data_IF_058870682516
#
_entry.id   IF_058870682516
#
_cell.length_a   1.000
_cell.length_b   1.000
_cell.length_c   1.000
_cell.angle_alpha   90.00
_cell.angle_beta   90.00
_cell.angle_gamma   90.00
#
_symmetry.space_group_name_H-M   'P 1'
#
loop_
_entity.id
_entity.type
_entity.pdbx_description
1 polymer ?
#
# COMPACT_ATOMS: atom_id res chain seq x y z
N UNK A 1 4.26 -7.70 11.03
CA UNK A 1 4.13 -9.27 10.03
C UNK A 1 4.00 -8.64 8.75
N UNK A 2 4.99 -9.40 7.62
CA UNK A 2 5.50 -9.48 6.41
C UNK A 2 4.81 -9.76 5.65
N UNK A 3 4.06 -9.38 4.52
CA UNK A 3 3.27 -9.73 3.48
C UNK A 3 3.96 -9.70 2.18
N UNK A 4 4.92 -10.60 1.73
CA UNK A 4 5.76 -10.51 0.35
C UNK A 4 4.82 -10.85 -0.58
N UNK A 5 4.77 -10.19 -1.53
CA UNK A 5 3.25 -10.62 -2.76
C UNK A 5 4.59 -11.05 -3.90
N UNK A 6 4.92 -12.32 -3.46
CA UNK A 6 5.58 -13.65 -4.46
C UNK A 6 5.14 -14.28 -4.66
N UNK A 7 4.71 -13.97 -6.35
CA UNK A 7 4.49 -15.04 -7.16
C UNK A 7 3.41 -14.88 -8.28
N UNK A 8 4.05 -14.58 -9.69
CA UNK A 8 3.25 -14.67 -10.91
C UNK A 8 3.10 -16.20 -11.32
N UNK A 9 1.06 -16.29 -11.21
CA UNK A 9 0.70 -17.36 -11.97
C UNK A 9 -0.74 -16.34 -12.66
N UNK A 10 -0.61 -17.24 -13.92
CA UNK A 10 -1.93 -16.61 -14.51
C UNK A 10 -3.89 -17.03 -14.21
N UNK A 11 -3.44 -18.43 -12.77
CA UNK A 11 -4.54 -18.54 -12.33
C UNK A 11 -4.29 -17.75 -10.77
N UNK A 12 -3.44 -16.81 -10.81
CA UNK A 12 -3.89 -16.21 -9.32
C UNK A 12 -4.76 -14.98 -9.37
N UNK A 13 -5.28 -14.72 -8.28
CA UNK A 13 -6.29 -12.71 -8.52
C UNK A 13 -5.09 -12.04 -8.59
N UNK A 14 -5.33 -11.07 -9.97
CA UNK A 14 -4.38 -10.27 -10.31
C UNK A 14 -3.82 -9.58 -9.42
N UNK A 15 -2.32 -9.00 -9.52
CA UNK A 15 -1.81 -8.36 -8.59
C UNK A 15 -1.90 -7.59 -8.39
N UNK A 16 -3.35 -6.64 -8.94
CA UNK A 16 -4.13 -5.64 -8.16
C UNK A 16 -4.82 -6.05 -6.70
N UNK A 17 -5.35 -7.38 -7.00
CA UNK A 17 -6.15 -7.56 -5.82
C UNK A 17 -5.19 -8.05 -4.18
N UNK A 18 -4.20 -8.70 -4.97
CA UNK A 18 -3.26 -9.05 -3.56
C UNK A 18 -2.52 -7.69 -3.12
N UNK A 19 -2.20 -6.24 -3.93
CA UNK A 19 -2.03 -5.33 -2.92
C UNK A 19 -3.33 -4.84 -2.38
N UNK A 20 -4.32 -4.75 -3.00
CA UNK A 20 -5.61 -4.01 -1.88
C UNK A 20 -5.63 -5.18 -0.80
N UNK A 21 -5.71 -6.47 -0.87
CA UNK A 21 -5.98 -7.01 0.01
C UNK A 21 -4.57 -6.99 1.25
N UNK A 22 -3.52 -7.10 0.88
CA UNK A 22 -2.58 -6.26 1.65
C UNK A 22 -2.55 -5.34 2.60
N UNK A 23 -3.38 -4.27 1.75
CA UNK A 23 -3.24 -2.86 2.34
C UNK A 23 -4.62 -2.81 3.29
N UNK A 24 -5.62 -3.84 3.26
CA UNK A 24 -7.03 -4.03 3.75
C UNK A 24 -6.47 -4.58 5.26
N UNK A 25 -5.53 -5.32 4.79
CA UNK A 25 -5.31 -6.46 6.23
C UNK A 25 -4.28 -5.69 7.11
N UNK A 26 -3.34 -5.13 6.38
CA UNK A 26 -2.28 -4.35 7.26
C UNK A 26 -2.94 -3.31 8.37
N UNK A 27 -4.20 -2.32 7.88
CA UNK A 27 -4.89 -1.55 8.42
C UNK A 27 -5.96 -2.23 9.40
N UNK A 28 -6.53 -3.00 8.80
CA UNK A 28 -7.11 -4.28 10.33
C UNK A 28 -6.72 -4.58 11.22
N UNK A 29 -5.42 -4.24 11.28
CA UNK A 29 -4.84 -4.89 12.24
C UNK A 29 -5.15 -3.90 13.66
N UNK A 30 -5.37 -4.61 14.87
CA UNK A 30 -5.91 -3.54 15.93
C UNK A 30 -5.35 -3.25 16.85
N UNK A 31 -4.36 -4.51 17.05
CA UNK A 31 -3.13 -4.24 18.12
C UNK A 31 -2.29 -2.45 17.83
N UNK A 32 -2.52 -1.81 19.12
CA UNK A 32 -1.78 -0.65 19.25
C UNK A 32 -0.33 -0.76 18.76
N UNK A 33 0.42 0.09 17.64
CA UNK A 33 1.47 0.28 17.19
C UNK A 33 2.33 -1.07 16.21
N UNK A 34 1.01 -1.82 15.74
CA UNK A 34 0.95 -2.72 15.12
C UNK A 34 1.97 -2.41 13.27
N UNK A 35 2.64 -2.74 13.24
CA UNK A 35 3.19 -2.39 11.82
C UNK A 35 2.86 -3.47 10.84
N UNK A 36 3.00 -3.42 9.44
CA UNK A 36 2.60 -4.87 8.29
C UNK A 36 3.90 -4.37 7.42
N UNK A 37 4.86 -5.04 6.96
CA UNK A 37 6.16 -4.94 5.78
C UNK A 37 5.10 -5.58 4.62
N UNK A 38 5.13 -4.28 3.58
CA UNK A 38 4.95 -5.04 2.23
C UNK A 38 5.49 -4.72 1.20
N UNK A 39 5.76 -6.19 0.67
CA UNK A 39 7.15 -6.29 -0.53
C UNK A 39 6.20 -6.47 -1.98
N UNK A 40 6.42 -5.44 -2.69
CA UNK A 40 5.77 -5.51 -4.10
C UNK A 40 6.96 -5.32 -4.61
N UNK A 41 6.51 -6.57 -5.85
CA UNK A 41 7.38 -7.46 -6.97
C UNK A 41 7.44 -6.67 -7.84
N UNK A 42 7.81 -6.30 -8.97
CA UNK A 42 7.58 -5.71 -10.44
C UNK A 42 7.17 -4.15 -9.97
N UNK A 43 7.57 -3.32 -9.22
CA UNK A 43 7.44 -2.14 -9.08
C UNK A 43 7.44 -1.05 -10.29
N UNK A 44 8.42 -1.45 -11.29
CA UNK A 44 8.48 -0.53 -12.22
C UNK A 44 6.95 -0.63 -13.07
N UNK A 45 6.88 -1.65 -13.72
CA UNK A 45 5.32 -1.89 -13.68
C UNK A 45 4.38 -0.21 -13.32
N UNK A 46 3.50 -0.18 -14.42
CA UNK A 46 2.35 1.17 -14.54
C UNK A 46 1.57 0.49 -13.35
N UNK A 47 0.97 -0.32 -13.80
CA UNK A 47 -0.57 -1.28 -12.73
C UNK A 47 -0.08 -1.06 -11.13
N UNK A 48 0.74 -2.20 -11.20
CA UNK A 48 1.39 -2.53 -9.86
C UNK A 48 2.20 -1.22 -9.15
N UNK A 49 2.50 -0.22 -9.61
CA UNK A 49 3.02 0.80 -9.27
C UNK A 49 1.49 1.89 -8.79
N UNK A 50 0.63 2.00 -9.22
CA UNK A 50 -0.67 2.99 -9.28
C UNK A 50 -1.88 2.09 -8.13
N UNK A 51 -1.77 0.23 -8.60
CA UNK A 51 -2.22 0.08 -7.36
C UNK A 51 -1.49 0.36 -5.81
N UNK A 52 -0.20 0.41 -5.56
CA UNK A 52 0.54 0.23 -4.08
C UNK A 52 0.58 1.80 -3.95
N UNK A 53 0.34 2.82 -4.76
CA UNK A 53 0.22 4.23 -4.28
C UNK A 53 -0.95 4.34 -3.98
N UNK A 54 -2.46 3.82 -4.47
CA UNK A 54 -3.75 3.71 -4.28
C UNK A 54 -4.02 3.08 -2.55
N UNK A 55 -3.58 1.73 -2.65
CA UNK A 55 -3.94 0.99 -1.57
C UNK A 55 -2.98 1.14 -0.29
N UNK A 56 -1.28 1.39 -0.75
CA UNK A 56 -0.46 1.12 -0.04
C UNK A 56 0.31 2.60 0.99
N UNK A 57 -0.22 3.81 -0.05
CA UNK A 57 0.22 5.34 0.07
C UNK A 57 1.42 5.39 -0.28
N UNK A 58 2.05 6.29 -1.10
CA UNK A 58 3.26 6.91 -1.24
C UNK A 58 3.96 7.03 -0.05
N UNK A 59 3.49 7.74 1.08
CA UNK A 59 3.89 8.44 2.40
C UNK A 59 4.55 6.68 3.14
N UNK A 60 3.94 5.99 2.72
CA UNK A 60 4.43 5.08 3.80
C UNK A 60 5.71 3.57 2.78
N UNK A 61 5.85 4.44 1.79
CA UNK A 61 6.90 3.82 1.28
C UNK A 61 8.22 4.11 1.70
N UNK A 62 9.04 3.09 2.31
CA UNK A 62 10.45 3.36 2.55
C UNK A 62 11.56 2.77 1.46
N UNK A 63 12.15 4.39 0.84
CA UNK A 63 12.79 4.89 -0.03
C UNK A 63 14.17 3.47 0.03
N UNK A 64 14.86 3.80 1.49
CA UNK A 64 16.10 3.01 1.30
C UNK A 64 16.42 1.35 1.48
N UNK A 65 15.11 0.71 1.32
CA UNK A 65 15.31 -0.91 1.36
C UNK A 65 14.25 -0.61 0.10
N UNK A 66 13.82 0.12 -1.02
CA UNK A 66 13.23 0.02 -2.52
C UNK A 66 14.14 -0.03 -3.44
N UNK A 67 14.20 -0.82 -4.23
CA UNK A 67 14.83 -1.12 -5.31
C UNK A 67 13.94 -0.69 -7.04
N UNK A 68 14.67 -0.49 -8.11
CA UNK A 68 13.80 -0.04 -9.32
C UNK A 68 12.48 -1.52 -9.29
N UNK A 69 12.38 -2.84 -9.31
CA UNK A 69 11.79 -3.83 -9.31
C UNK A 69 11.27 -3.97 -7.96
N UNK A 70 11.68 -3.41 -6.93
CA UNK A 70 11.09 -4.00 -5.44
C UNK A 70 10.65 -2.25 -4.90
N UNK A 71 9.24 -2.90 -4.09
CA UNK A 71 9.07 -1.80 -3.43
C UNK A 71 8.59 -2.13 -1.76
N UNK A 72 9.16 -1.47 -0.77
CA UNK A 72 9.14 -1.35 -0.02
C UNK A 72 7.75 -0.83 0.91
N UNK A 73 6.92 -1.12 1.47
CA UNK A 73 5.55 -0.18 2.46
C UNK A 73 5.97 -0.90 3.85
N UNK A 74 5.59 0.40 4.70
CA UNK A 74 5.43 -0.10 6.30
C UNK A 74 4.73 0.31 6.62
N UNK A 75 3.05 -0.40 6.53
CA UNK A 75 1.62 0.16 7.24
C UNK A 75 1.27 -0.08 8.56
N UNK A 76 1.28 0.82 9.27
CA UNK A 76 0.60 1.00 10.46
C UNK A 76 -0.65 0.73 10.27
N UNK A 77 -1.09 -0.32 11.67
CA UNK A 77 -2.42 -0.58 12.08
C UNK A 77 -2.67 0.27 13.47
N UNK A 78 -3.63 -0.34 13.92
CA UNK A 78 -4.18 0.27 15.15
C UNK A 78 -5.98 1.09 15.14
N UNK A 79 -5.85 1.57 16.42
CA UNK A 79 -7.13 2.35 16.51
C UNK A 79 -7.67 3.46 15.88
N UNK A 80 -6.31 3.97 15.76
CA UNK A 80 -6.11 5.50 14.96
C UNK A 80 -5.97 5.64 13.59
N UNK A 81 -5.70 3.88 12.68
CA UNK A 81 -5.54 4.06 11.53
C UNK A 81 -7.30 3.89 10.93
N UNK A 82 -7.48 5.46 10.00
CA UNK A 82 -8.36 5.13 8.69
C UNK A 82 -8.74 4.22 8.01
N UNK A 83 -9.44 2.97 7.99
CA UNK A 83 -10.17 1.69 7.72
C UNK A 83 -10.99 2.08 6.62
N UNK A 84 -11.82 3.23 6.69
CA UNK A 84 -12.66 3.64 5.15
C UNK A 84 -11.85 4.05 4.51
N UNK A 85 -10.62 4.86 4.73
CA UNK A 85 -9.91 5.42 3.45
C UNK A 85 -8.51 4.57 3.09
N UNK A 86 -7.64 4.63 2.25
CA UNK A 86 -6.76 4.05 2.26
C UNK A 86 -5.62 5.77 2.02
N UNK A 87 -5.85 6.50 1.43
CA UNK A 87 -5.10 7.18 0.97
C UNK A 87 -5.77 8.70 -0.21
N UNK A 88 -6.84 9.40 0.88
CA UNK A 88 -7.36 10.30 0.59
C UNK A 88 -5.89 11.78 0.17
N UNK A 89 -5.99 11.99 -0.88
CA UNK A 89 -5.48 13.41 -1.11
C UNK A 89 -6.12 14.17 0.21
N UNK A 90 -5.22 14.27 1.19
CA UNK A 90 -6.24 15.69 1.86
C UNK A 90 -6.69 16.30 0.96
N UNK A 91 -8.27 16.78 1.58
CA UNK A 91 -8.91 17.70 0.54
C UNK A 91 -8.07 18.47 0.37
N UNK A 92 -7.55 18.84 -0.73
CA UNK A 92 -6.90 20.04 -1.19
C UNK A 92 -8.69 20.76 -1.58
N UNK A 93 -8.93 21.19 -0.69
CA UNK A 93 -9.42 22.52 -0.94
C UNK A 93 -9.01 23.13 -2.11
N UNK A 94 -8.71 22.88 -3.56
CA UNK A 94 -8.84 23.59 -4.91
C UNK A 94 -9.88 24.46 -4.22
N UNK A 95 -9.34 25.73 -3.67
CA UNK A 95 -9.86 27.45 -3.90
C UNK A 95 -9.90 27.52 -5.19
N UNK A 96 -11.32 27.43 -5.43
CA UNK A 96 -11.73 28.19 -6.45
C UNK A 96 -11.92 29.21 -6.07
N UNK A 97 -11.15 30.29 -6.61
CA UNK A 97 -11.28 31.53 -5.75
C UNK A 97 -10.23 32.35 -7.14
N UNK A 98 -10.56 32.92 -8.29
CA UNK A 98 -10.46 34.15 -8.82
C UNK A 98 -9.56 34.23 -9.98
#
# INVERSE_FOLDING_TARGET
MAAVLFRYTASSPGRMSAIFTAGVLARARKEEGAATDVLVHDYEREVERACSREFLCEENRVPASSTRSLAHFVIRGGSAVRRDAFCGRAASTDTAAQ
#
